data_IF_039362475391
#
_entry.id   IF_039362475391
#
_cell.length_a   1.000
_cell.length_b   1.000
_cell.length_c   1.000
_cell.angle_alpha   90.00
_cell.angle_beta   90.00
_cell.angle_gamma   90.00
#
_symmetry.space_group_name_H-M   'P 1'
#
loop_
_entity.id
_entity.type
_entity.pdbx_description
1 polymer ?
#
# COMPACT_ATOMS: atom_id res chain seq x y z
N UNK A 1 -15.92 17.98 17.86
CA UNK A 1 -14.25 17.68 17.93
C UNK A 1 -14.03 15.93 18.46
N UNK A 2 -14.21 15.83 19.83
CA UNK A 2 -14.29 14.53 20.70
C UNK A 2 -14.88 13.47 19.30
N UNK A 3 -16.19 13.35 18.31
CA UNK A 3 -16.31 12.60 17.55
C UNK A 3 -15.08 12.15 16.89
N UNK A 4 -15.08 13.10 15.95
CA UNK A 4 -13.98 13.32 15.02
C UNK A 4 -12.63 12.37 15.61
N UNK A 5 -12.07 12.33 16.45
CA UNK A 5 -10.71 12.63 17.16
C UNK A 5 -11.06 10.87 17.15
N UNK A 6 -12.21 10.16 17.67
CA UNK A 6 -12.55 8.62 17.93
C UNK A 6 -12.47 8.19 16.76
N UNK A 7 -13.27 8.47 15.45
CA UNK A 7 -13.59 7.83 14.43
C UNK A 7 -12.05 7.63 13.77
N UNK A 8 -11.28 9.16 14.14
CA UNK A 8 -10.29 8.73 13.64
C UNK A 8 -9.01 7.90 14.56
N UNK A 9 -9.10 7.85 15.40
CA UNK A 9 -7.89 6.86 16.47
C UNK A 9 -8.65 5.31 15.74
N UNK A 10 -9.77 5.25 15.76
CA UNK A 10 -10.68 3.48 15.08
C UNK A 10 -9.98 3.55 14.32
N UNK A 11 -9.90 4.48 13.06
CA UNK A 11 -9.38 3.73 11.85
C UNK A 11 -7.99 3.76 11.70
N UNK A 12 -7.27 4.42 12.40
CA UNK A 12 -6.05 4.06 12.60
C UNK A 12 -5.33 3.12 13.11
N UNK A 13 -5.69 3.12 14.51
CA UNK A 13 -5.79 1.75 15.02
C UNK A 13 -6.16 0.39 13.89
N UNK A 14 -7.21 0.31 13.58
CA UNK A 14 -7.75 -0.95 12.85
C UNK A 14 -6.88 -0.97 11.53
N UNK A 15 -6.45 0.08 11.01
CA UNK A 15 -5.30 0.23 9.56
C UNK A 15 -4.01 -0.35 10.56
N UNK A 16 -3.46 -0.02 11.40
CA UNK A 16 -2.28 -0.03 12.48
C UNK A 16 -2.02 -1.86 12.52
N UNK A 17 -3.27 -2.11 13.07
CA UNK A 17 -3.24 -3.66 13.23
C UNK A 17 -3.46 -4.49 11.77
N UNK A 18 -3.83 -4.21 11.27
CA UNK A 18 -4.57 -4.45 9.89
C UNK A 18 -2.95 -4.69 9.42
N UNK A 19 -2.21 -3.75 9.15
CA UNK A 19 -0.60 -3.98 8.54
C UNK A 19 0.20 -4.72 9.06
N UNK A 20 0.28 -4.48 10.37
CA UNK A 20 0.80 -5.70 11.36
C UNK A 20 0.62 -7.12 11.19
N UNK A 21 -0.81 -7.13 10.78
CA UNK A 21 -0.92 -9.16 10.67
C UNK A 21 -0.59 -8.97 9.30
N UNK A 22 -0.83 -8.17 8.33
CA UNK A 22 -0.14 -8.73 6.67
C UNK A 22 1.48 -8.66 7.23
N UNK A 23 1.99 -8.11 7.83
CA UNK A 23 3.55 -8.66 8.13
C UNK A 23 3.72 -9.69 9.08
N UNK A 24 2.88 -10.10 9.67
CA UNK A 24 3.39 -11.38 10.36
C UNK A 24 2.76 -12.57 9.81
N UNK A 25 2.47 -12.09 8.64
CA UNK A 25 2.08 -12.72 7.42
C UNK A 25 3.09 -13.03 6.60
N UNK A 26 3.75 -12.63 6.10
CA UNK A 26 4.82 -12.56 5.74
C UNK A 26 6.06 -13.59 5.81
N UNK A 27 6.05 -14.11 4.45
CA UNK A 27 6.56 -16.02 4.39
C UNK A 27 5.60 -16.86 5.46
N UNK A 28 4.51 -16.48 5.79
CA UNK A 28 3.89 -18.14 6.14
C UNK A 28 2.98 -18.35 4.64
N UNK A 29 2.66 -16.96 3.99
CA UNK A 29 1.28 -17.20 2.91
C UNK A 29 2.61 -17.41 1.49
N UNK A 30 2.81 -18.77 1.08
CA UNK A 30 3.89 -18.95 0.10
C UNK A 30 2.92 -19.04 -1.16
N UNK A 31 1.87 -19.25 -1.22
CA UNK A 31 0.84 -19.91 -2.33
C UNK A 31 -1.00 -19.48 -2.35
N UNK A 32 -1.57 -18.82 -3.48
CA UNK A 32 -2.80 -18.95 -3.54
C UNK A 32 -2.75 -17.35 -3.44
N UNK A 33 -4.34 -17.08 -3.45
CA UNK A 33 -4.83 -15.89 -3.62
C UNK A 33 -4.53 -14.64 -2.50
N UNK A 34 -3.97 -14.97 -1.25
CA UNK A 34 -3.81 -14.27 -0.49
C UNK A 34 -2.14 -13.59 -0.52
N UNK A 35 -1.77 -14.58 -1.57
CA UNK A 35 -0.14 -13.75 -1.53
C UNK A 35 -0.35 -12.42 -2.16
N UNK A 36 -1.40 -11.99 -2.90
CA UNK A 36 -2.02 -10.89 -3.60
C UNK A 36 -2.17 -9.57 -2.44
N UNK A 37 -2.26 -10.39 -1.04
CA UNK A 37 -2.71 -9.30 -0.12
C UNK A 37 -1.48 -9.32 0.67
N UNK A 38 -0.74 -10.73 1.03
CA UNK A 38 0.48 -10.47 1.91
C UNK A 38 1.74 -9.94 1.51
N UNK A 39 2.47 -9.05 2.22
CA UNK A 39 4.10 -8.53 1.00
C UNK A 39 4.43 -9.77 1.18
N UNK A 40 5.31 -10.17 -0.39
CA UNK A 40 6.11 -11.43 -0.34
C UNK A 40 7.41 -10.92 -0.43
N UNK A 41 8.33 -9.23 -0.72
CA UNK A 41 9.39 -9.19 -0.33
C UNK A 41 9.73 -7.99 0.20
N UNK A 42 10.88 -7.27 0.58
CA UNK A 42 11.32 -6.19 0.62
C UNK A 42 11.38 -4.72 -0.29
N UNK A 43 10.53 -5.27 -1.34
CA UNK A 43 10.89 -4.15 -2.44
C UNK A 43 9.79 -3.72 -1.88
N UNK A 44 9.98 -2.02 -2.52
CA UNK A 44 9.21 -0.68 -1.76
C UNK A 44 8.27 -0.98 -2.15
N UNK A 45 7.91 -1.90 -3.80
CA UNK A 45 6.38 -1.91 -4.28
C UNK A 45 5.58 -2.82 -3.32
N UNK A 46 6.05 -3.72 -2.81
CA UNK A 46 5.50 -5.18 -1.89
C UNK A 46 5.23 -4.27 -0.66
N UNK A 47 5.69 -3.84 -0.30
CA UNK A 47 5.88 -3.09 1.30
C UNK A 47 4.73 -1.72 1.05
N UNK A 48 4.22 -1.26 -0.09
CA UNK A 48 3.61 -0.31 -0.03
C UNK A 48 1.72 -0.79 0.15
N UNK A 49 2.21 -2.05 -0.49
CA UNK A 49 0.74 -3.12 -0.47
C UNK A 49 0.08 -3.29 1.34
N UNK A 50 0.82 -2.66 2.63
CA UNK A 50 0.62 -2.60 3.64
C UNK A 50 0.53 -1.15 4.05
N UNK A 51 0.26 -0.40 2.86
CA UNK A 51 -0.38 0.91 3.41
C UNK A 51 -1.56 0.89 2.33
N UNK A 52 -1.93 -0.09 1.06
CA UNK A 52 -3.21 0.26 0.47
C UNK A 52 -4.12 -0.72 1.24
N UNK A 53 -3.80 -1.94 1.03
CA UNK A 53 -4.83 -3.00 2.09
C UNK A 53 -5.36 -2.40 3.00
N UNK A 54 -4.94 -1.97 4.25
CA UNK A 54 -5.49 -0.97 5.64
C UNK A 54 -6.28 -0.23 5.14
N UNK A 55 -6.31 0.79 4.06
CA UNK A 55 -6.93 1.90 3.80
C UNK A 55 -8.05 1.50 3.24
N UNK A 56 -7.94 0.62 2.27
CA UNK A 56 -9.08 -0.53 1.49
C UNK A 56 -10.19 -1.23 2.69
N UNK A 57 -9.64 -1.71 3.31
CA UNK A 57 -10.44 -2.48 4.47
C UNK A 57 -11.49 -0.99 4.92
N UNK A 58 -10.37 0.07 6.31
CA UNK A 58 -11.15 1.06 6.08
C UNK A 58 -12.02 1.97 5.16
N UNK A 59 -11.59 1.97 3.87
CA UNK A 59 -12.64 2.70 2.91
C UNK A 59 -14.11 1.53 2.92
N UNK A 60 -13.63 0.00 2.37
CA UNK A 60 -14.90 -1.19 2.50
C UNK A 60 -15.39 -0.85 3.94
N UNK A 61 -15.62 -0.44 4.99
CA UNK A 61 -16.12 -0.64 6.81
C UNK A 61 -17.00 0.81 6.22
N UNK A 62 -17.05 1.72 6.00
CA UNK A 62 -17.48 3.03 5.50
C UNK A 62 -18.84 2.79 4.21
N UNK A 63 -18.99 1.38 3.25
CA UNK A 63 -19.64 1.54 2.52
C UNK A 63 -21.14 1.34 3.21
N UNK A 64 -21.03 0.77 4.21
CA UNK A 64 -22.14 0.56 5.43
C UNK A 64 -22.71 2.17 5.76
N UNK A 65 -21.93 3.12 6.00
CA UNK A 65 -22.32 4.58 6.20
C UNK A 65 -22.40 5.45 4.98
N UNK A 66 -22.35 4.87 3.75
CA UNK A 66 -22.72 5.84 2.77
C UNK A 66 -21.53 5.81 1.63
N UNK A 67 -22.23 5.88 0.24
CA UNK A 67 -21.04 5.93 -1.12
C UNK A 67 -20.51 6.89 -0.67
N UNK A 68 -20.74 8.13 -0.59
CA UNK A 68 -20.36 9.80 -0.12
C UNK A 68 -18.90 9.42 0.78
N UNK A 69 -19.24 8.63 1.73
CA UNK A 69 -18.30 8.84 2.75
C UNK A 69 -17.42 8.11 2.05
N UNK A 70 -17.39 6.88 1.01
CA UNK A 70 -16.18 6.09 1.03
C UNK A 70 -15.83 6.76 -0.34
N UNK A 71 -16.07 8.00 -0.97
CA UNK A 71 -15.70 8.33 -2.32
C UNK A 71 -14.70 9.60 -1.86
N UNK A 72 -14.71 10.00 -0.25
CA UNK A 72 -13.51 10.70 0.36
C UNK A 72 -12.55 10.65 0.54
N UNK A 73 -12.67 8.85 0.71
CA UNK A 73 -10.82 8.40 0.92
C UNK A 73 -10.16 7.67 -0.04
N UNK A 74 -10.89 7.26 -1.53
CA UNK A 74 -10.44 6.73 -2.47
C UNK A 74 -9.15 7.65 -3.22
N UNK A 75 -8.94 9.16 -2.99
CA UNK A 75 -7.93 9.23 -2.90
C UNK A 75 -6.69 9.33 -2.23
N UNK A 76 -6.64 9.32 -1.10
CA UNK A 76 -5.91 8.77 -0.02
C UNK A 76 -5.43 7.54 -0.39
N UNK A 77 -6.37 6.60 -0.54
CA UNK A 77 -6.29 5.31 -0.80
C UNK A 77 -5.24 5.00 -2.26
N UNK A 78 -5.35 5.98 -3.15
CA UNK A 78 -4.81 5.71 -4.59
C UNK A 78 -3.33 6.33 -4.38
N UNK A 79 -3.09 7.39 -3.46
CA UNK A 79 -1.99 8.38 -3.69
C UNK A 79 -1.15 7.91 -2.48
N UNK A 80 -1.49 7.34 -0.93
CA UNK A 80 -0.53 7.20 -0.03
C UNK A 80 0.25 5.47 -0.28
N UNK A 81 -0.51 4.68 -1.25
CA UNK A 81 0.39 3.39 -1.22
C UNK A 81 1.76 4.02 -2.42
N UNK A 82 1.48 4.87 -3.51
CA UNK A 82 2.97 5.15 -4.23
C UNK A 82 3.69 6.02 -3.20
N UNK A 83 3.44 6.72 -2.61
CA UNK A 83 3.95 8.39 -1.59
C UNK A 83 5.06 7.40 -0.88
N UNK A 84 4.26 6.22 0.26
CA UNK A 84 5.10 5.28 0.70
C UNK A 84 6.09 4.30 -0.01
N UNK A 85 6.26 3.84 -1.34
CA UNK A 85 6.79 3.09 -1.80
C UNK A 85 7.83 4.35 -2.50
N UNK A 86 7.52 5.10 -2.64
CA UNK A 86 8.67 6.39 -2.75
C UNK A 86 9.34 6.64 -1.74
N UNK A 87 8.44 6.88 -0.73
CA UNK A 87 9.87 7.22 0.63
C UNK A 87 10.70 5.93 1.08
N UNK A 88 9.69 4.55 0.97
CA UNK A 88 10.74 3.16 0.96
C UNK A 88 11.63 3.56 0.23
N UNK A 89 11.68 3.55 -1.26
CA UNK A 89 12.91 3.49 -1.94
C UNK A 89 13.69 4.75 -1.73
N UNK A 90 13.43 6.05 -1.39
CA UNK A 90 14.39 6.92 -0.74
C UNK A 90 15.26 6.27 0.74
N UNK A 91 14.73 5.59 1.42
CA UNK A 91 15.37 5.38 2.54
C UNK A 91 16.41 4.24 2.43
N UNK A 92 16.20 3.22 1.26
CA UNK A 92 16.91 2.03 0.50
C UNK A 92 18.24 2.75 0.21
N UNK A 93 18.02 4.08 -0.69
CA UNK A 93 18.98 4.88 -1.21
C UNK A 93 19.92 5.49 0.02
N UNK A 94 19.62 5.46 0.73
CA UNK A 94 20.15 6.32 2.33
C UNK A 94 20.48 5.02 3.21
N UNK A 95 20.45 3.88 2.68
CA UNK A 95 21.01 2.64 3.60
C UNK A 95 20.10 2.32 4.73
N UNK A 96 18.91 3.03 5.62
CA UNK A 96 17.93 2.71 5.97
C UNK A 96 17.58 1.55 6.54
N UNK A 97 17.19 1.18 7.57
CA UNK A 97 16.79 -0.12 8.60
C UNK A 97 15.51 -0.59 8.57
N UNK A 98 15.07 -1.74 8.59
CA UNK A 98 13.54 -1.54 9.11
C UNK A 98 12.51 -1.39 9.34
N UNK A 99 13.30 -0.40 10.81
CA UNK A 99 12.25 0.85 12.04
C UNK A 99 12.17 2.00 11.25
N UNK A 100 12.83 2.22 10.32
CA UNK A 100 12.95 3.48 9.39
C UNK A 100 11.29 2.91 8.13
N UNK A 101 11.62 1.72 7.88
CA UNK A 101 10.04 1.30 7.05
C UNK A 101 9.06 1.89 8.04
N UNK A 102 9.18 1.16 9.11
CA UNK A 102 7.85 1.10 10.12
C UNK A 102 7.23 2.69 10.27
N UNK A 103 8.48 3.29 10.71
CA UNK A 103 8.13 4.59 10.76
C UNK A 103 7.18 5.52 9.35
N UNK A 104 7.67 5.13 8.41
CA UNK A 104 7.33 5.79 7.56
C UNK A 104 6.24 5.17 6.88
N UNK A 105 5.85 4.05 7.10
CA UNK A 105 4.34 2.96 6.72
C UNK A 105 3.23 3.51 7.80
N UNK A 106 3.50 3.99 8.96
CA UNK A 106 2.77 4.78 10.34
C UNK A 106 2.68 6.01 10.23
N UNK A 107 3.54 6.77 9.52
CA UNK A 107 3.12 8.10 9.21
C UNK A 107 2.66 8.21 7.96
N UNK A 108 2.59 7.24 7.37
CA UNK A 108 2.03 7.77 5.73
C UNK A 108 0.43 7.24 6.10
N UNK A 109 0.24 6.33 6.89
CA UNK A 109 -1.39 5.72 7.12
C UNK A 109 -1.99 7.06 7.81
N UNK A 110 -1.39 7.78 8.98
CA UNK A 110 -1.32 8.77 9.50
C UNK A 110 -2.02 10.04 9.03
N UNK A 111 -0.90 10.67 7.74
CA UNK A 111 -1.21 11.48 6.82
C UNK A 111 -2.51 11.14 6.02
N UNK A 112 -2.52 9.60 6.02
CA UNK A 112 -3.48 9.74 4.65
C UNK A 112 -5.04 9.70 5.08
N UNK A 113 -5.24 9.21 6.64
CA UNK A 113 -6.32 8.84 7.38
C UNK A 113 -6.36 10.96 7.87
N UNK A 114 -5.46 11.55 7.83
CA UNK A 114 -5.45 13.02 8.40
C UNK A 114 -6.11 13.75 7.51
N UNK A 115 -5.40 13.58 6.09
CA UNK A 115 -5.54 14.48 5.16
C UNK A 115 -5.83 14.24 3.76
N UNK A 116 -6.69 13.11 3.79
CA UNK A 116 -7.22 12.73 2.77
C UNK A 116 -7.66 14.11 2.06
N UNK A 117 -7.63 13.90 0.63
CA UNK A 117 -7.97 15.34 0.03
C UNK A 117 -9.85 14.82 -0.15
N UNK A 118 -10.59 15.55 -0.68
CA UNK A 118 -12.25 15.35 -1.01
C UNK A 118 -12.27 14.85 -2.22
N UNK A 119 -12.21 13.45 -2.32
CA UNK A 119 -12.27 13.02 -3.62
C UNK A 119 -13.73 13.09 -4.26
N UNK A 120 -14.76 13.97 -3.66
CA UNK A 120 -16.00 13.43 -4.31
C UNK A 120 -15.97 14.38 -5.57
N UNK A 121 -15.59 15.07 -5.82
CA UNK A 121 -15.53 15.64 -7.40
C UNK A 121 -15.07 14.93 -8.57
N UNK A 122 -14.24 13.89 -8.24
CA UNK A 122 -13.76 12.89 -9.23
C UNK A 122 -13.84 11.83 -9.07
N UNK A 123 -15.03 11.19 -8.25
CA UNK A 123 -15.38 10.41 -7.70
C UNK A 123 -14.82 9.01 -8.82
N UNK A 124 -15.41 9.12 -9.97
CA UNK A 124 -14.71 7.73 -11.22
C UNK A 124 -13.39 8.24 -11.23
N UNK A 125 -12.93 8.93 -11.45
CA UNK A 125 -11.37 8.99 -11.73
C UNK A 125 -10.39 8.19 -10.72
N UNK A 126 -10.84 8.67 -9.40
CA UNK A 126 -10.13 7.78 -8.13
C UNK A 126 -10.71 6.23 -7.75
N UNK A 127 -11.78 5.97 -8.29
CA UNK A 127 -12.37 4.35 -8.25
C UNK A 127 -11.65 4.15 -9.18
N UNK A 128 -11.54 4.12 -10.41
CA UNK A 128 -10.83 3.69 -11.96
C UNK A 128 -9.91 3.59 -11.20
N UNK A 129 -8.49 4.61 -10.47
CA UNK A 129 -7.52 4.36 -10.35
C UNK A 129 -7.05 3.45 -8.94
N UNK A 130 -7.98 3.34 -7.89
CA UNK A 130 -8.18 2.11 -7.12
C UNK A 130 -8.34 0.90 -7.79
N UNK A 131 -9.26 0.59 -8.30
CA UNK A 131 -9.22 -0.74 -8.78
C UNK A 131 -8.51 -0.61 -9.73
N UNK A 132 -7.55 -0.12 -10.30
CA UNK A 132 -6.00 -0.62 -11.57
C UNK A 132 -5.13 -0.22 -10.34
N UNK A 133 -5.34 0.15 -9.64
CA UNK A 133 -3.79 -0.18 -8.40
C UNK A 133 -4.33 -1.26 -7.66
N UNK A 134 -5.02 -1.79 -7.72
CA UNK A 134 -5.82 -3.25 -6.84
C UNK A 134 -5.60 -4.24 -7.58
N UNK A 135 -5.76 -3.88 -9.38
CA UNK A 135 -5.52 -4.85 -9.90
C UNK A 135 -4.21 -4.85 -10.27
N UNK A 136 -3.15 -3.91 -10.28
CA UNK A 136 -1.74 -4.23 -10.80
C UNK A 136 -1.06 -4.87 -9.94
N UNK A 137 -1.61 -4.82 -8.18
CA UNK A 137 -1.38 -5.41 -7.20
C UNK A 137 -1.26 -6.96 -7.52
N UNK A 138 -2.92 -6.80 -7.61
CA UNK A 138 -2.97 -8.56 -7.51
C UNK A 138 -2.03 -9.20 -8.77
N UNK A 139 -1.90 -8.66 -10.16
CA UNK A 139 -1.05 -9.31 -11.39
C UNK A 139 0.09 -9.05 -10.99
N UNK A 140 0.67 -8.29 -10.38
CA UNK A 140 2.44 -8.17 -10.17
C UNK A 140 2.80 -8.73 -9.35
N UNK A 141 1.52 -9.48 -7.87
CA UNK A 141 1.83 -10.47 -7.24
C UNK A 141 2.20 -12.09 -8.23
N UNK A 142 1.10 -12.10 -8.64
CA UNK A 142 0.62 -12.92 -9.38
C UNK A 142 1.97 -13.59 -10.81
N UNK A 143 2.29 -12.40 -11.00
CA UNK A 143 3.62 -12.75 -12.51
C UNK A 143 4.40 -11.83 -12.10
N UNK A 144 4.97 -12.57 -11.29
CA UNK A 144 6.50 -11.72 -10.92
C UNK A 144 7.42 -11.89 -11.83
N UNK A 145 7.49 -13.18 -12.70
CA UNK A 145 8.00 -12.88 -13.90
C UNK A 145 7.96 -11.92 -15.38
N UNK A 146 7.27 -11.28 -15.58
CA UNK A 146 6.97 -10.33 -16.39
C UNK A 146 7.91 -8.81 -16.22
N UNK A 147 7.92 -8.35 -15.19
CA UNK A 147 8.01 -7.11 -14.81
C UNK A 147 9.49 -7.22 -13.26
N UNK A 148 10.34 -8.43 -13.27
CA UNK A 148 11.73 -8.48 -12.87
C UNK A 148 12.35 -7.40 -12.83
N UNK A 149 12.59 -6.63 -14.02
CA UNK A 149 13.43 -5.48 -14.35
C UNK A 149 13.07 -4.16 -13.91
N UNK A 150 11.94 -4.34 -13.26
CA UNK A 150 11.12 -2.96 -12.74
C UNK A 150 11.75 -3.15 -10.84
N UNK A 151 11.75 -4.12 -10.55
CA UNK A 151 11.75 -4.67 -9.39
C UNK A 151 13.04 -4.61 -8.43
N UNK A 152 13.87 -5.10 -9.23
CA UNK A 152 15.19 -5.24 -8.77
C UNK A 152 16.10 -3.77 -9.26
N UNK A 153 17.05 -3.16 -8.88
CA UNK A 153 18.13 -2.74 -9.11
C UNK A 153 18.85 -3.54 -8.99
N UNK A 154 19.54 -4.48 -9.84
CA UNK A 154 20.54 -5.20 -10.10
C UNK A 154 20.76 -6.64 -11.13
N UNK A 155 19.23 -6.54 -11.99
CA UNK A 155 19.47 -7.27 -12.80
C UNK A 155 20.12 -6.98 -14.53
N UNK A 156 20.23 -5.50 -14.31
CA UNK A 156 20.83 -5.37 -15.73
C UNK A 156 22.54 -5.47 -15.73
N UNK A 157 23.47 -5.96 -14.88
CA UNK A 157 24.77 -6.15 -14.76
C UNK A 157 24.54 -7.34 -14.76
N UNK A 158 23.18 -8.13 -14.43
CA UNK A 158 23.88 -9.93 -14.75
C UNK A 158 23.02 -10.16 -16.12
N UNK A 159 22.67 -9.36 -16.66
CA UNK A 159 22.32 -10.03 -18.27
C UNK A 159 23.21 -9.67 -18.85
N UNK A 160 24.17 -8.48 -18.99
CA UNK A 160 25.31 -8.48 -19.65
C UNK A 160 26.19 -9.64 -19.39
N UNK A 161 26.68 -9.88 -18.19
CA UNK A 161 27.48 -10.77 -17.72
C UNK A 161 27.40 -12.45 -18.54
N UNK A 162 26.07 -12.54 -19.25
CA UNK A 162 25.76 -14.03 -19.73
C UNK A 162 26.13 -13.66 -21.41
N UNK A 163 26.23 -12.63 -21.94
CA UNK A 163 26.32 -12.67 -23.09
C UNK A 163 28.38 -12.56 -23.57
N UNK A 164 29.28 -12.82 -22.46
CA UNK A 164 31.32 -12.93 -23.01
C UNK A 164 30.89 -14.38 -22.63
#
# INVERSE_FOLDING_TARGET
MKDHFASFAARYLTALLTGLLLMMLHGTVQHGVLTAVVPQSDTPWELSKIVFWPLAICAAGRLRHGFRAVSRDLPALVLAPPAAALLCRGIQMLGGDGRSFLAVWAAVLAAALAYGPDGGRLFYVWSALAVILAGAYVLLTLQPLLWQPLLLPGIASAVLFLAD
#
